data_IF_701216369483
#
_entry.id   IF_701216369483
#
_cell.length_a   1.000
_cell.length_b   1.000
_cell.length_c   1.000
_cell.angle_alpha   90.00
_cell.angle_beta   90.00
_cell.angle_gamma   90.00
#
_symmetry.space_group_name_H-M   'P 1'
#
loop_
_entity.id
_entity.type
_entity.pdbx_description
1 polymer ?
#
# COMPACT_ATOMS: atom_id res chain seq x y z
N UNK A 1 10.42 33.44 -76.54
CA UNK A 1 8.86 34.19 -76.42
C UNK A 1 8.74 33.49 -75.33
N UNK A 2 8.99 33.72 -73.65
CA UNK A 2 8.68 32.99 -72.46
C UNK A 2 7.74 33.72 -72.09
N UNK A 3 6.35 33.55 -71.94
CA UNK A 3 5.25 33.95 -71.42
C UNK A 3 5.32 33.51 -69.60
N UNK A 4 5.08 35.46 -69.03
CA UNK A 4 5.32 35.04 -67.64
C UNK A 4 3.98 34.17 -66.95
N UNK A 5 4.89 33.51 -65.69
CA UNK A 5 3.83 32.88 -65.07
C UNK A 5 2.77 33.52 -63.73
N UNK A 6 2.03 33.93 -63.96
CA UNK A 6 1.13 34.99 -63.36
C UNK A 6 1.48 35.27 -61.56
N UNK A 7 2.09 36.16 -61.00
CA UNK A 7 2.52 36.26 -59.64
C UNK A 7 1.30 36.05 -58.86
N UNK A 8 0.15 36.15 -59.58
CA UNK A 8 -1.20 36.24 -58.44
C UNK A 8 -1.44 34.65 -58.20
N UNK A 9 -1.57 34.08 -58.98
CA UNK A 9 -1.61 32.18 -58.48
C UNK A 9 -0.61 31.93 -57.81
N UNK A 10 0.99 32.46 -57.83
CA UNK A 10 1.66 31.89 -57.39
C UNK A 10 1.77 32.37 -56.17
N UNK A 11 0.84 33.55 -55.66
CA UNK A 11 0.81 34.37 -53.87
C UNK A 11 -0.28 33.04 -53.48
N UNK A 12 -1.52 32.82 -53.90
CA UNK A 12 -2.44 32.52 -53.85
C UNK A 12 -2.14 30.81 -53.35
N UNK A 13 -1.13 30.16 -53.77
CA UNK A 13 -0.91 28.90 -54.03
C UNK A 13 0.40 28.69 -52.44
N UNK A 14 1.40 29.56 -52.47
CA UNK A 14 2.19 30.01 -51.34
C UNK A 14 1.27 30.14 -49.95
N UNK A 15 -0.01 30.54 -49.54
CA UNK A 15 -0.47 31.08 -49.05
C UNK A 15 -1.25 30.14 -48.76
N UNK A 16 -2.32 29.18 -49.46
CA UNK A 16 -2.62 27.67 -49.25
C UNK A 16 -1.71 26.83 -48.58
N UNK A 17 -0.70 26.46 -49.14
CA UNK A 17 0.20 25.68 -48.60
C UNK A 17 0.55 26.15 -47.21
N UNK A 18 0.76 27.53 -46.75
CA UNK A 18 1.46 27.66 -45.30
C UNK A 18 -0.23 27.70 -43.99
N UNK A 19 -1.08 27.95 -44.95
CA UNK A 19 -2.41 27.52 -44.02
C UNK A 19 -2.68 26.00 -43.70
N UNK A 20 -2.34 25.17 -45.07
CA UNK A 20 -2.86 23.98 -44.39
C UNK A 20 -1.07 23.46 -43.61
N UNK A 21 -0.23 23.91 -43.59
CA UNK A 21 1.11 23.86 -42.53
C UNK A 21 0.70 23.62 -41.26
N UNK A 22 0.41 25.15 -41.06
CA UNK A 22 -0.27 25.24 -39.72
C UNK A 22 -1.27 24.74 -39.03
N UNK A 23 -2.53 24.39 -40.29
CA UNK A 23 -3.24 23.61 -39.83
C UNK A 23 -3.17 22.47 -38.86
N UNK A 24 -2.40 21.70 -39.38
CA UNK A 24 -1.28 20.19 -39.17
C UNK A 24 -0.47 20.62 -38.06
N UNK A 25 -0.08 21.54 -38.12
CA UNK A 25 1.33 21.98 -36.44
C UNK A 25 0.45 21.88 -35.12
N UNK A 26 -1.06 21.89 -35.08
CA UNK A 26 -2.25 22.32 -33.97
C UNK A 26 -2.89 21.32 -33.57
N UNK A 27 -2.49 20.08 -33.87
CA UNK A 27 -3.11 18.86 -33.83
C UNK A 27 -1.79 17.45 -32.70
N UNK A 28 -0.70 18.05 -32.56
CA UNK A 28 0.36 17.29 -31.85
C UNK A 28 -0.08 17.82 -30.54
N UNK A 29 -1.20 17.37 -29.59
CA UNK A 29 -1.08 16.95 -28.14
C UNK A 29 -0.11 16.42 -28.18
N UNK A 30 0.43 17.16 -27.03
CA UNK A 30 2.04 15.94 -26.62
C UNK A 30 0.87 14.71 -26.19
N UNK A 31 1.27 13.50 -26.40
CA UNK A 31 0.66 12.28 -25.85
C UNK A 31 2.11 12.10 -24.67
N UNK A 32 1.21 12.48 -23.33
CA UNK A 32 1.89 12.22 -22.21
C UNK A 32 2.45 11.01 -22.34
N UNK A 33 3.36 10.75 -22.11
CA UNK A 33 3.65 9.20 -21.70
C UNK A 33 3.43 9.09 -20.33
N UNK A 34 2.06 7.46 -20.84
CA UNK A 34 1.82 6.99 -19.06
C UNK A 34 3.13 6.60 -18.64
N UNK A 35 2.85 6.97 -17.16
CA UNK A 35 4.08 7.26 -16.34
C UNK A 35 3.79 5.48 -15.84
N UNK A 36 5.15 5.00 -16.10
CA UNK A 36 4.90 3.39 -15.96
C UNK A 36 6.23 3.09 -14.97
N UNK A 37 5.62 4.21 -14.02
CA UNK A 37 6.04 3.73 -12.57
C UNK A 37 5.42 2.38 -11.83
N UNK A 38 5.93 1.32 -11.07
CA UNK A 38 4.65 0.94 -10.41
C UNK A 38 4.01 1.75 -9.16
N UNK A 39 2.71 1.45 -8.97
CA UNK A 39 1.55 1.77 -7.95
C UNK A 39 2.45 0.50 -6.66
N UNK A 40 2.65 0.75 -5.42
CA UNK A 40 2.89 0.49 -4.52
C UNK A 40 1.60 0.10 -3.63
N UNK A 41 1.27 -1.18 -2.82
CA UNK A 41 0.32 -1.05 -2.08
C UNK A 41 0.92 -2.00 -0.87
N UNK A 42 1.22 -1.52 0.14
CA UNK A 42 1.36 -2.60 1.39
C UNK A 42 0.25 -2.82 2.11
N UNK A 43 0.08 -3.96 2.41
CA UNK A 43 -1.09 -4.05 3.37
C UNK A 43 -0.31 -4.81 4.91
N UNK A 44 -0.69 -4.51 5.89
CA UNK A 44 -0.12 -4.61 7.04
C UNK A 44 -0.82 -5.17 8.10
N UNK A 45 -0.21 -6.48 8.60
CA UNK A 45 -1.37 -7.55 9.67
C UNK A 45 -0.77 -6.62 11.00
N UNK A 46 -1.23 -6.27 12.01
CA UNK A 46 -0.96 -6.00 13.65
C UNK A 46 -0.81 -7.26 14.74
N UNK A 47 0.39 -7.62 14.96
CA UNK A 47 0.52 -9.33 16.06
C UNK A 47 -0.02 -10.36 15.32
N UNK A 48 0.41 -10.79 13.87
CA UNK A 48 -0.08 -11.90 13.36
C UNK A 48 1.54 -12.53 13.03
N UNK A 49 1.69 -13.99 13.20
CA UNK A 49 2.40 -14.63 12.63
C UNK A 49 2.12 -15.33 11.20
N UNK A 50 3.42 -15.24 10.43
CA UNK A 50 3.71 -16.29 9.51
C UNK A 50 3.08 -17.69 9.53
N UNK A 51 3.31 -18.29 10.73
CA UNK A 51 2.82 -19.51 11.14
C UNK A 51 1.27 -19.99 10.91
N UNK A 52 0.61 -18.73 11.13
CA UNK A 52 -0.89 -19.03 11.10
C UNK A 52 -1.25 -18.76 9.65
N UNK A 53 -0.77 -18.25 8.78
CA UNK A 53 -1.38 -17.78 7.39
C UNK A 53 -1.43 -19.38 6.46
N UNK A 54 -2.46 -19.65 5.76
CA UNK A 54 -2.55 -20.95 4.79
C UNK A 54 -1.11 -21.37 4.00
N UNK A 55 -0.84 -19.92 3.41
CA UNK A 55 0.35 -20.34 2.26
C UNK A 55 1.56 -20.73 3.36
N UNK A 56 1.70 -20.61 4.68
CA UNK A 56 2.63 -21.12 5.19
C UNK A 56 2.81 -22.36 5.89
N UNK A 57 1.59 -23.18 5.67
CA UNK A 57 0.63 -23.91 6.81
C UNK A 57 0.01 -24.23 7.78
N UNK A 58 -0.44 -22.82 7.88
CA UNK A 58 -1.31 -22.19 9.04
C UNK A 58 -2.46 -22.98 9.05
N UNK A 59 -3.21 -22.69 10.18
CA UNK A 59 -4.54 -23.26 10.80
C UNK A 59 -6.04 -22.08 9.94
N UNK A 60 -5.56 -20.64 10.07
CA UNK A 60 -6.46 -19.74 9.84
C UNK A 60 -6.61 -20.33 8.03
N UNK A 61 -7.74 -19.50 7.43
CA UNK A 61 -8.19 -19.39 6.45
C UNK A 61 -7.83 -18.01 5.66
N UNK A 62 -7.04 -18.01 4.49
CA UNK A 62 -6.15 -17.41 4.19
C UNK A 62 -6.64 -17.07 3.06
N UNK A 63 -7.56 -17.24 2.25
CA UNK A 63 -7.42 -17.91 0.75
C UNK A 63 -6.62 -16.68 -0.12
N UNK A 64 -7.20 -15.27 -0.06
CA UNK A 64 -6.76 -13.88 -0.96
C UNK A 64 -5.25 -14.03 -0.93
N UNK A 65 -4.35 -14.07 0.36
CA UNK A 65 -3.29 -13.99 0.66
C UNK A 65 -2.55 -15.59 0.10
N UNK A 66 -2.79 -16.05 0.62
CA UNK A 66 -3.01 -17.59 -0.53
C UNK A 66 -2.63 -17.93 -1.86
N UNK A 67 -3.69 -16.64 -2.70
CA UNK A 67 -3.74 -16.23 -3.73
C UNK A 67 -2.31 -15.35 -4.49
N UNK A 68 -2.12 -14.46 -3.22
CA UNK A 68 -1.17 -13.45 -3.89
C UNK A 68 0.37 -14.20 -3.45
N UNK A 69 0.41 -15.02 -2.58
CA UNK A 69 1.28 -15.94 -2.58
C UNK A 69 1.56 -16.69 -3.74
N UNK A 70 0.67 -17.41 -4.58
CA UNK A 70 0.72 -18.62 -5.50
C UNK A 70 0.90 -17.61 -6.49
N UNK A 71 0.46 -16.36 -6.78
CA UNK A 71 0.79 -15.60 -8.28
C UNK A 71 2.12 -14.63 -8.48
N UNK A 72 2.62 -14.10 -7.41
CA UNK A 72 3.87 -13.52 -6.92
C UNK A 72 4.65 -14.48 -6.24
N UNK A 73 5.66 -13.68 -5.25
CA UNK A 73 6.65 -14.25 -4.52
C UNK A 73 6.26 -14.62 -3.00
N UNK A 74 6.27 -15.75 -2.40
CA UNK A 74 6.35 -16.03 -1.50
C UNK A 74 7.89 -15.84 -0.74
N UNK A 75 8.01 -14.89 0.83
CA UNK A 75 9.41 -14.71 1.14
C UNK A 75 9.20 -16.18 2.19
N UNK A 76 10.08 -16.93 1.90
CA UNK A 76 10.68 -17.97 3.58
C UNK A 76 11.01 -17.67 4.00
N UNK A 77 12.30 -16.36 4.23
CA UNK A 77 12.96 -15.61 5.41
C UNK A 77 12.73 -14.41 5.47
N UNK A 78 11.86 -13.93 6.02
CA UNK A 78 11.87 -12.25 6.22
C UNK A 78 11.36 -12.08 7.40
N UNK A 79 12.25 -11.25 8.38
CA UNK A 79 13.01 -10.47 9.45
C UNK A 79 12.49 -9.45 9.96
N UNK A 80 11.48 -9.64 10.96
CA UNK A 80 11.33 -7.83 11.55
C UNK A 80 12.95 -7.32 12.35
N UNK A 81 12.22 -6.58 12.51
CA UNK A 81 13.35 -5.32 13.28
C UNK A 81 13.47 -5.57 14.82
N UNK A 82 12.35 -5.37 14.87
CA UNK A 82 11.55 -5.77 16.48
C UNK A 82 10.23 -6.54 16.31
N UNK A 83 10.01 -7.17 17.61
CA UNK A 83 8.77 -8.09 17.86
C UNK A 83 8.33 -7.13 18.88
N UNK A 84 7.57 -6.16 17.83
CA UNK A 84 6.63 -4.56 18.73
C UNK A 84 6.30 -4.30 17.06
N UNK A 85 4.78 -3.35 17.65
CA UNK A 85 4.05 -3.13 16.51
C UNK A 85 4.44 -1.01 16.20
N UNK A 86 5.26 -0.39 17.35
CA UNK A 86 5.33 0.80 16.75
C UNK A 86 7.32 0.97 16.27
N UNK A 87 7.97 0.17 16.94
CA UNK A 87 9.05 0.25 16.07
C UNK A 87 9.40 -0.71 14.64
N UNK A 88 8.82 -1.35 14.57
CA UNK A 88 8.49 -2.07 13.10
C UNK A 88 7.84 -1.28 12.08
N UNK A 89 6.95 -0.45 12.39
CA UNK A 89 6.06 0.62 11.37
C UNK A 89 7.13 1.72 11.70
N UNK A 90 8.08 2.30 12.37
CA UNK A 90 8.94 2.96 12.21
C UNK A 90 9.97 2.16 11.32
N UNK A 91 10.51 1.18 11.00
CA UNK A 91 11.09 0.58 10.05
C UNK A 91 10.86 0.74 8.89
N UNK A 92 9.75 0.41 8.77
CA UNK A 92 8.92 0.08 7.41
C UNK A 92 9.29 1.46 6.87
N UNK A 93 8.53 2.79 7.25
CA UNK A 93 8.55 3.69 6.72
C UNK A 93 9.68 4.31 6.58
N UNK A 94 10.87 4.20 7.02
CA UNK A 94 12.12 4.90 7.44
C UNK A 94 13.48 4.06 6.91
N UNK A 95 12.94 3.07 6.77
CA UNK A 95 13.97 2.21 6.20
C UNK A 95 15.44 1.59 7.20
N UNK A 96 14.98 2.34 8.28
CA UNK A 96 16.41 2.12 9.44
C UNK A 96 15.90 1.30 10.75
N UNK A 97 16.63 0.72 11.39
CA UNK A 97 16.32 0.53 12.26
C UNK A 97 15.94 1.17 13.66
N UNK A 98 14.99 0.56 14.67
CA UNK A 98 14.53 2.26 15.44
C UNK A 98 15.52 2.65 16.70
N UNK A 99 16.50 1.25 16.88
CA UNK A 99 17.31 2.23 17.33
C UNK A 99 18.58 3.43 16.82
N UNK A 100 18.59 3.43 15.72
CA UNK A 100 19.01 4.45 15.17
C UNK A 100 18.20 5.54 14.91
N UNK A 101 17.39 5.43 14.41
CA UNK A 101 15.89 6.36 14.85
C UNK A 101 15.64 7.32 16.10
N UNK A 102 15.43 6.66 17.42
CA UNK A 102 15.31 6.35 19.05
C UNK A 102 13.87 6.18 18.92
N UNK A 103 13.01 5.45 17.99
CA UNK A 103 11.43 5.00 18.19
C UNK A 103 11.98 3.41 18.46
N UNK A 104 12.93 2.85 19.18
CA UNK A 104 12.97 1.50 19.75
C UNK A 104 12.51 1.08 21.18
N UNK A 105 12.13 1.73 22.11
CA UNK A 105 10.93 1.42 22.71
C UNK A 105 9.71 1.22 21.87
N UNK A 106 8.53 1.08 22.32
CA UNK A 106 6.93 1.15 21.94
C UNK A 106 7.08 2.33 22.68
N UNK A 107 5.64 2.87 21.55
CA UNK A 107 5.13 4.14 21.79
C UNK A 107 5.91 5.11 22.28
N UNK A 108 6.91 5.29 20.82
CA UNK A 108 8.24 6.31 21.01
C UNK A 108 7.98 6.50 19.75
N UNK A 109 8.94 7.82 19.62
CA UNK A 109 8.88 8.88 18.04
C UNK A 109 10.42 8.81 17.65
N UNK A 110 10.65 8.91 16.32
CA UNK A 110 11.53 9.32 15.92
C UNK A 110 12.73 10.24 16.43
N UNK A 111 13.76 10.55 15.96
CA UNK A 111 14.68 12.20 16.22
C UNK A 111 14.03 12.77 14.94
N UNK A 112 13.88 14.27 15.07
CA UNK A 112 13.50 15.45 14.02
C UNK A 112 14.03 14.80 12.82
N UNK A 113 15.24 14.75 12.46
CA UNK A 113 16.13 14.50 11.21
C UNK A 113 16.02 13.46 10.73
N UNK A 114 15.00 12.66 11.22
CA UNK A 114 14.78 11.33 10.44
C UNK A 114 13.91 11.12 9.65
N UNK A 115 14.17 10.83 7.98
CA UNK A 115 13.47 11.21 6.36
C UNK A 115 13.07 9.58 6.94
N UNK A 116 11.57 9.48 5.69
CA UNK A 116 10.99 8.57 6.11
C UNK A 116 10.44 8.47 4.24
N UNK A 117 9.53 7.12 3.76
CA UNK A 117 9.43 6.92 2.59
C UNK A 117 8.83 7.85 2.29
N UNK A 118 7.71 9.25 2.63
CA UNK A 118 7.17 10.61 2.24
C UNK A 118 8.36 11.21 1.87
N UNK A 119 9.41 11.22 2.12
CA UNK A 119 10.45 12.75 1.68
C UNK A 119 10.78 12.33 0.70
N UNK A 120 10.93 10.50 0.01
CA UNK A 120 11.58 10.14 -0.92
C UNK A 120 10.25 9.91 -2.01
N UNK A 121 9.51 9.23 -2.01
CA UNK A 121 8.18 9.08 -3.20
C UNK A 121 7.32 10.79 -3.76
N UNK A 122 7.41 11.23 -2.52
CA UNK A 122 6.66 12.71 -2.93
C UNK A 122 7.23 13.96 -3.77
N UNK A 123 8.65 13.46 -3.49
CA UNK A 123 9.53 14.04 -5.01
C UNK A 123 9.54 13.93 -5.80
N UNK A 124 9.00 12.38 -6.02
CA UNK A 124 8.73 11.44 -7.30
C UNK A 124 7.97 11.78 -8.32
N UNK A 125 7.00 12.18 -7.47
CA UNK A 125 5.16 12.53 -8.02
C UNK A 125 4.51 11.57 -7.50
N UNK A 126 5.05 10.83 -6.74
CA UNK A 126 3.82 9.60 -5.80
C UNK A 126 2.81 10.46 -5.47
N UNK A 127 1.38 10.26 -4.99
CA UNK A 127 1.06 10.64 -4.07
C UNK A 127 1.15 9.11 -3.09
N UNK A 128 1.17 9.36 -1.70
CA UNK A 128 2.14 8.41 -0.72
C UNK A 128 0.77 8.68 1.26
N UNK A 129 0.00 7.31 0.89
CA UNK A 129 -0.94 7.29 1.86
C UNK A 129 -0.99 6.73 2.86
N UNK A 130 -1.94 6.66 3.94
CA UNK A 130 -1.70 6.04 5.12
C UNK A 130 -3.02 5.45 5.60
N UNK A 131 -3.86 4.48 5.54
CA UNK A 131 -5.33 4.27 6.38
C UNK A 131 -5.22 3.15 7.09
N UNK A 132 -5.52 3.25 8.17
CA UNK A 132 -5.64 2.30 9.23
C UNK A 132 -4.92 2.80 10.30
N UNK A 133 -4.31 1.51 11.37
CA UNK A 133 -2.97 2.05 12.38
C UNK A 133 -1.88 2.31 12.14
N UNK A 134 -1.73 3.97 12.13
CA UNK A 134 -0.63 4.90 11.87
C UNK A 134 0.64 4.32 13.11
N UNK A 135 0.17 4.34 14.52
CA UNK A 135 0.98 3.94 15.26
C UNK A 135 2.82 4.73 14.97
N UNK A 136 3.26 5.41 14.64
CA UNK A 136 4.24 6.03 14.67
C UNK A 136 4.46 7.70 14.82
N UNK A 137 5.56 8.62 15.26
CA UNK A 137 5.67 9.49 15.13
C UNK A 137 7.06 10.49 15.34
N UNK A 138 6.89 11.57 15.35
CA UNK A 138 5.68 12.52 15.87
C UNK A 138 5.38 12.93 14.59
N UNK A 139 3.68 13.32 14.03
CA UNK A 139 3.26 13.15 12.96
C UNK A 139 3.55 14.19 11.91
N UNK A 140 3.92 15.17 12.25
CA UNK A 140 4.39 16.56 11.32
C UNK A 140 5.63 15.54 10.59
N UNK A 141 6.83 14.66 10.71
CA UNK A 141 7.66 13.74 10.16
C UNK A 141 6.96 13.19 8.90
N UNK A 142 5.92 12.44 9.50
CA UNK A 142 4.77 11.46 8.36
C UNK A 142 4.04 11.92 7.67
N UNK A 143 4.23 12.76 6.63
CA UNK A 143 3.55 13.17 5.70
C UNK A 143 2.69 12.58 4.76
N UNK A 144 1.89 11.61 5.56
CA UNK A 144 0.89 11.04 4.33
C UNK A 144 -0.13 11.39 4.55
N UNK A 145 -1.32 10.96 2.95
CA UNK A 145 -2.07 11.72 3.01
C UNK A 145 -3.30 10.13 3.66
N UNK A 146 -3.84 11.05 5.10
CA UNK A 146 -4.21 10.16 6.14
C UNK A 146 -5.71 9.97 5.80
N UNK A 147 -6.27 8.36 5.37
CA UNK A 147 -7.71 8.74 6.00
C UNK A 147 -8.24 9.02 7.19
N UNK A 148 -9.76 8.85 7.38
CA UNK A 148 -10.62 9.20 8.62
C UNK A 148 -10.29 8.09 9.70
N UNK A 149 -10.00 6.68 8.86
CA UNK A 149 -10.16 5.35 10.20
C UNK A 149 -8.76 5.18 10.30
N UNK A 150 -8.48 4.76 11.98
CA UNK A 150 -7.95 4.84 12.84
C UNK A 150 -7.32 3.44 12.91
N UNK A 151 -8.10 2.25 12.81
CA UNK A 151 -7.66 1.07 13.31
C UNK A 151 -7.79 -0.02 12.05
N UNK A 152 -8.95 0.10 11.41
CA UNK A 152 -8.46 -0.71 10.18
C UNK A 152 -8.42 0.01 8.56
N UNK A 153 -7.98 -0.53 7.96
CA UNK A 153 -8.39 0.81 6.01
C UNK A 153 -9.74 0.80 6.12
N UNK A 154 -9.61 2.22 5.92
CA UNK A 154 -10.63 2.57 5.07
C UNK A 154 -10.80 2.30 3.62
N UNK A 155 -11.73 1.56 3.06
CA UNK A 155 -11.38 0.68 1.91
C UNK A 155 -11.58 1.54 0.50
N UNK A 156 -13.48 2.18 1.46
CA UNK A 156 -13.60 3.65 0.65
C UNK A 156 -12.59 4.86 0.18
N UNK A 157 -12.26 4.85 1.10
CA UNK A 157 -10.85 6.25 0.96
C UNK A 157 -9.50 5.39 0.24
N UNK A 158 -9.05 4.27 0.18
CA UNK A 158 -8.38 3.94 -0.82
C UNK A 158 -8.67 3.65 -2.22
N UNK A 159 -10.13 3.02 -2.41
CA UNK A 159 -10.04 3.11 -4.01
C UNK A 159 -10.58 3.81 -4.53
N UNK A 160 -10.90 5.41 -3.56
CA UNK A 160 -11.02 6.78 -4.56
C UNK A 160 -9.82 6.56 -4.87
N UNK A 161 -8.72 6.93 -3.92
CA UNK A 161 -7.32 7.12 -3.89
C UNK A 161 -6.80 6.82 -5.29
N UNK A 162 -7.05 5.46 -5.12
CA UNK A 162 -6.55 4.61 -6.57
C UNK A 162 -7.90 4.71 -8.14
N UNK A 163 -8.61 5.10 -7.77
CA UNK A 163 -9.17 5.49 -8.94
C UNK A 163 -9.01 7.29 -9.41
N UNK A 164 -9.22 8.01 -8.74
CA UNK A 164 -8.05 9.19 -8.92
C UNK A 164 -6.50 9.39 -9.50
N UNK A 165 -6.10 8.51 -9.27
CA UNK A 165 -4.16 8.35 -9.35
C UNK A 165 -4.66 7.84 -10.95
N UNK A 166 -5.21 6.74 -10.97
CA UNK A 166 -5.48 6.05 -12.23
C UNK A 166 -5.74 7.26 -13.66
N UNK A 167 -7.16 7.72 -12.79
CA UNK A 167 -7.28 8.85 -14.33
C UNK A 167 -6.45 10.00 -14.44
N UNK A 168 -5.85 10.43 -13.45
CA UNK A 168 -4.32 11.49 -13.55
C UNK A 168 -3.51 10.66 -13.90
N UNK A 169 -3.40 9.57 -13.77
CA UNK A 169 -2.20 9.13 -14.64
C UNK A 169 -0.98 9.30 -13.37
N UNK A 170 -1.04 9.47 -12.41
CA UNK A 170 -0.31 9.51 -11.03
C UNK A 170 -0.15 8.23 -10.05
N UNK A 171 1.30 7.98 -9.83
CA UNK A 171 1.60 6.41 -9.27
C UNK A 171 1.22 6.60 -8.00
N UNK A 172 0.71 5.82 -7.41
CA UNK A 172 0.50 5.32 -5.74
C UNK A 172 1.49 4.72 -5.23
N UNK A 173 1.41 5.21 -3.83
CA UNK A 173 2.06 4.29 -2.39
C UNK A 173 1.35 4.28 -1.42
N UNK A 174 0.39 3.51 -0.65
CA UNK A 174 -0.64 3.31 -0.65
C UNK A 174 -0.07 1.86 0.97
N UNK A 175 -0.11 2.22 2.46
CA UNK A 175 -0.26 1.23 2.94
C UNK A 175 -1.80 1.38 3.86
N UNK A 176 -2.59 0.28 3.90
CA UNK A 176 -3.25 -0.25 4.41
C UNK A 176 -2.75 -1.00 5.48
N UNK A 177 -2.88 -0.49 6.75
CA UNK A 177 -2.57 -0.78 7.93
C UNK A 177 -3.85 -1.10 8.69
N UNK A 178 -4.20 -2.92 8.69
CA UNK A 178 -4.65 -3.21 9.83
C UNK A 178 -4.47 -3.37 11.21
N UNK A 179 -5.02 -3.17 12.13
CA UNK A 179 -5.11 -3.41 13.40
C UNK A 179 -5.09 -4.90 13.53
N UNK A 180 -5.63 -5.82 12.96
CA UNK A 180 -6.35 -7.33 13.02
C UNK A 180 -4.77 -8.06 12.99
N UNK A 181 -4.82 -8.78 13.54
CA UNK A 181 -5.30 -9.45 14.41
C UNK A 181 -5.01 -9.55 15.75
N UNK A 182 -4.82 -8.33 16.18
CA UNK A 182 -4.32 -7.54 17.49
C UNK A 182 -5.39 -7.60 18.33
N UNK A 183 -5.16 -8.11 19.88
CA UNK A 183 -6.81 -8.29 20.74
C UNK A 183 -6.84 -6.70 20.76
N UNK A 184 -8.48 -6.83 21.34
CA UNK A 184 -8.73 -7.86 21.32
C UNK A 184 -9.53 -8.34 20.50
N UNK A 185 -9.56 -9.82 20.46
CA UNK A 185 -10.24 -10.88 19.76
C UNK A 185 -11.88 -10.94 19.67
N UNK A 186 -12.26 -9.93 18.50
CA UNK A 186 -14.00 -9.56 18.45
C UNK A 186 -14.23 -9.88 17.34
N UNK A 187 -13.45 -9.49 16.12
CA UNK A 187 -13.68 -10.19 14.62
C UNK A 187 -13.70 -11.09 14.22
N UNK A 188 -14.43 -11.50 13.00
CA UNK A 188 -14.47 -12.41 12.23
C UNK A 188 -15.43 -13.64 12.81
N UNK A 189 -15.40 -14.79 12.49
CA UNK A 189 -16.48 -15.64 13.06
C UNK A 189 -15.75 -16.71 13.33
N UNK A 190 -15.19 -16.70 14.88
CA UNK A 190 -14.84 -17.86 15.67
C UNK A 190 -15.30 -19.42 15.41
N UNK A 191 -16.57 -19.41 14.93
CA UNK A 191 -16.99 -21.03 15.02
C UNK A 191 -16.65 -21.88 14.09
N UNK A 192 -15.53 -21.04 12.81
CA UNK A 192 -14.43 -21.45 12.21
C UNK A 192 -13.75 -22.92 12.58
N UNK A 193 -13.49 -22.13 14.16
CA UNK A 193 -12.16 -22.82 14.45
C UNK A 193 -12.49 -22.98 15.94
N UNK A 194 -13.21 -24.47 15.70
CA UNK A 194 -13.88 -24.91 16.96
C UNK A 194 -12.64 -25.35 17.89
N UNK A 195 -12.96 -25.12 19.35
CA UNK A 195 -12.07 -24.96 20.26
C UNK A 195 -11.51 -26.65 20.58
N UNK A 196 -11.52 -27.22 20.42
CA UNK A 196 -11.48 -28.92 19.89
C UNK A 196 -10.65 -29.14 19.05
N UNK A 197 -10.70 -29.05 18.10
CA UNK A 197 -10.12 -28.64 16.63
C UNK A 197 -8.67 -27.96 16.76
N UNK A 198 -8.80 -26.81 17.29
CA UNK A 198 -7.61 -25.90 17.30
C UNK A 198 -5.97 -26.28 17.93
N UNK A 199 -4.73 -26.28 17.02
CA UNK A 199 -3.75 -26.98 17.41
C UNK A 199 -2.65 -26.09 18.26
N UNK A 200 -2.76 -25.83 19.04
CA UNK A 200 -2.41 -24.56 20.28
C UNK A 200 -0.72 -24.75 19.51
N UNK A 201 0.01 -23.51 19.37
CA UNK A 201 1.99 -23.70 19.56
C UNK A 201 2.39 -24.08 20.85
N UNK A 202 3.24 -24.78 20.72
CA UNK A 202 3.53 -25.58 22.29
C UNK A 202 4.25 -24.38 22.65
N UNK A 203 4.38 -23.62 23.14
CA UNK A 203 4.62 -22.26 24.24
C UNK A 203 3.73 -21.68 24.56
N UNK A 204 2.45 -22.39 24.29
CA UNK A 204 1.18 -21.91 24.74
C UNK A 204 0.57 -23.14 26.06
N UNK A 205 0.06 -22.63 26.92
CA UNK A 205 -0.43 -23.76 27.65
C UNK A 205 -2.04 -24.30 27.44
N UNK A 206 -2.09 -25.61 27.29
CA UNK A 206 -3.47 -26.32 26.79
C UNK A 206 -4.62 -26.47 27.56
N UNK A 207 -5.08 -25.00 27.79
CA UNK A 207 -6.81 -24.74 28.48
C UNK A 207 -7.58 -24.68 28.07
N UNK A 208 -9.24 -24.56 28.51
CA UNK A 208 -10.02 -24.20 27.19
C UNK A 208 -9.96 -22.17 26.93
N UNK A 209 -9.66 -21.67 27.65
CA UNK A 209 -9.47 -20.12 27.83
C UNK A 209 -8.52 -19.81 26.51
N UNK A 210 -7.27 -20.58 26.94
CA UNK A 210 -6.81 -20.27 26.01
C UNK A 210 -6.51 -21.18 24.49
N UNK A 211 -7.85 -22.28 24.61
CA UNK A 211 -8.00 -22.40 23.18
C UNK A 211 -9.40 -22.03 22.67
N UNK A 212 -10.05 -21.06 23.47
CA UNK A 212 -11.15 -19.72 23.07
C UNK A 212 -10.49 -19.10 22.59
N UNK A 213 -9.91 -18.48 23.37
CA UNK A 213 -8.65 -17.06 23.07
C UNK A 213 -8.00 -17.43 21.56
N UNK A 214 -7.26 -18.37 20.81
CA UNK A 214 -6.72 -18.84 19.87
C UNK A 214 -7.56 -19.03 18.80
N UNK A 215 -8.54 -19.40 19.30
CA UNK A 215 -10.07 -19.94 18.33
C UNK A 215 -10.09 -18.10 17.32
N UNK A 216 -10.93 -17.51 18.45
CA UNK A 216 -11.10 -15.99 18.38
C UNK A 216 -10.08 -15.42 17.42
N UNK A 217 -8.62 -15.44 18.07
CA UNK A 217 -7.55 -14.98 17.31
C UNK A 217 -7.18 -15.35 15.93
N UNK A 218 -7.13 -16.60 15.02
CA UNK A 218 -7.41 -17.46 13.93
C UNK A 218 -9.09 -16.82 12.98
N UNK A 219 -9.84 -16.64 14.03
CA UNK A 219 -10.92 -15.89 13.37
C UNK A 219 -10.67 -14.33 12.56
N UNK A 220 -9.77 -13.73 13.55
CA UNK A 220 -9.61 -12.20 13.23
C UNK A 220 -7.96 -12.51 12.13
N UNK A 221 -7.20 -13.64 11.86
CA UNK A 221 -6.55 -13.56 10.86
C UNK A 221 -7.39 -13.85 9.89
N UNK A 222 -8.38 -14.23 9.63
CA UNK A 222 -9.20 -15.11 8.58
C UNK A 222 -10.11 -13.68 8.29
N UNK A 223 -10.55 -12.39 9.40
CA UNK A 223 -10.96 -11.06 9.08
C UNK A 223 -10.14 -10.13 8.09
N UNK A 224 -8.66 -10.55 8.39
CA UNK A 224 -7.44 -9.33 8.21
C UNK A 224 -7.13 -9.63 6.58
N UNK A 225 -7.24 -11.29 6.18
CA UNK A 225 -7.62 -11.75 4.75
C UNK A 225 -8.52 -11.31 3.96
N UNK A 226 -9.57 -11.01 4.64
CA UNK A 226 -11.04 -10.57 3.90
C UNK A 226 -10.64 -8.49 3.51
N UNK A 227 -9.58 -8.29 4.24
CA UNK A 227 -9.10 -6.83 3.61
C UNK A 227 -8.18 -7.00 2.84
N UNK A 228 -7.88 -8.09 2.85
CA UNK A 228 -6.62 -7.65 1.43
C UNK A 228 -7.58 -8.33 -0.35
#
# INVERSE_FOLDING_TARGET
>A
MFTGLDDSKMKTAFLCTIMFVSMFASLALPATAADTRPNLLFVIADDCTFRDLGCYGGQASTPNIDRLATEGMRMTHCFQCAPMCSPTRHNIYTGQYPVKTGAYPNHTQTFDDVRNITDYLKPLGYRVALSGKTHVGPRNLFNFEYSNEKNNPDMAAIDKMMSECTDDSTPFCIFACSNEPHSPWDKGDASQYPTADVKLPPYLADTPEVRDAFSRYLAEVTYYDDQV
#
